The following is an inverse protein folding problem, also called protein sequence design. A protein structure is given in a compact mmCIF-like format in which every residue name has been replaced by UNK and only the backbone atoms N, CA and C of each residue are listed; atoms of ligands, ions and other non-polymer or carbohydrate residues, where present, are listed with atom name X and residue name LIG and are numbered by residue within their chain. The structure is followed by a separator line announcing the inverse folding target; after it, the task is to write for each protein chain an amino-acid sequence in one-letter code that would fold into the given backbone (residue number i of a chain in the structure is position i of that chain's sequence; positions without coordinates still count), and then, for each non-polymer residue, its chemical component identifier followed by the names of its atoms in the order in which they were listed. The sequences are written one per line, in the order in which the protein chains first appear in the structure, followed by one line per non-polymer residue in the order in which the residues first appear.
data_IF_821021082117
#
_entry.id   IF_821021082117
#
_cell.length_a   1.000
_cell.length_b   1.000
_cell.length_c   1.000
_cell.angle_alpha   90.00
_cell.angle_beta   90.00
_cell.angle_gamma   90.00
#
_symmetry.space_group_name_H-M   'P 1'
#
loop_
_entity.id
_entity.type
_entity.pdbx_description
1 polymer ?
#
# COMPACT_ATOMS: atom_id res chain seq x y z
N UNK A 1 -12.88 -15.43 14.04
CA UNK A 1 -12.41 -14.49 14.42
C UNK A 1 -11.30 -13.74 13.16
N UNK A 2 -11.02 -12.43 13.59
CA UNK A 2 -9.84 -11.31 12.25
C UNK A 2 -11.20 -10.98 11.22
N UNK A 3 -10.76 -10.85 10.13
CA UNK A 3 -11.83 -9.86 9.01
C UNK A 3 -13.43 -10.39 8.76
N UNK A 4 -13.51 -11.88 9.16
CA UNK A 4 -14.75 -11.80 9.50
C UNK A 4 -15.87 -11.69 10.08
N UNK A 5 -15.58 -11.39 11.32
CA UNK A 5 -16.04 -10.93 12.20
C UNK A 5 -15.97 -9.25 12.28
N UNK A 6 -15.62 -8.24 11.63
CA UNK A 6 -15.60 -6.71 11.09
C UNK A 6 -17.19 -6.55 11.02
N UNK A 7 -17.92 -5.85 11.61
CA UNK A 7 -19.25 -4.75 11.08
C UNK A 7 -19.36 -5.22 9.62
N UNK A 8 -20.22 -4.97 8.81
CA UNK A 8 -20.36 -5.27 7.70
C UNK A 8 -20.00 -4.31 6.55
N UNK A 9 -20.22 -3.00 7.38
CA UNK A 9 -19.15 -1.78 6.84
C UNK A 9 -17.74 -1.88 6.65
N UNK A 10 -17.55 -2.49 7.62
CA UNK A 10 -16.01 -2.18 7.59
C UNK A 10 -15.79 -3.60 6.86
N UNK A 11 -15.90 -4.61 6.77
CA UNK A 11 -15.56 -6.11 6.23
C UNK A 11 -15.73 -5.58 4.61
N UNK A 12 -16.95 -5.21 4.26
CA UNK A 12 -16.82 -4.96 3.21
C UNK A 12 -15.66 -3.96 2.09
N UNK A 13 -15.20 -2.79 3.29
CA UNK A 13 -14.12 -2.19 2.87
C UNK A 13 -12.43 -2.59 2.97
N UNK A 14 -12.93 -4.07 3.56
CA UNK A 14 -11.45 -4.97 4.01
C UNK A 14 -11.04 -5.66 2.55
N UNK A 15 -9.93 -5.93 2.88
CA UNK A 15 -9.12 -6.92 1.79
C UNK A 15 -10.17 -8.04 1.52
N UNK A 16 -10.84 -8.92 2.84
CA UNK A 16 -11.41 -10.15 3.04
C UNK A 16 -11.84 -11.21 1.80
N UNK A 17 -11.98 -10.08 0.87
CA UNK A 17 -12.46 -10.99 -0.85
C UNK A 17 -11.30 -11.43 -1.48
N UNK A 18 -10.68 -10.61 -1.60
CA UNK A 18 -8.96 -11.19 -1.86
C UNK A 18 -8.24 -12.15 -0.86
N UNK A 19 -8.66 -12.19 0.34
CA UNK A 19 -8.31 -13.07 1.10
C UNK A 19 -8.53 -14.63 0.57
N UNK A 20 -10.44 -14.64 0.69
CA UNK A 20 -11.02 -15.61 0.13
C UNK A 20 -10.19 -16.16 -0.87
N UNK A 21 -10.13 -15.36 -2.21
CA UNK A 21 -9.24 -15.63 -3.42
C UNK A 21 -8.04 -16.69 -3.11
N UNK A 22 -7.64 -15.92 -2.50
CA UNK A 22 -6.13 -16.43 -2.26
C UNK A 22 -6.00 -18.05 -1.21
N UNK A 23 -6.91 -17.97 -0.34
CA UNK A 23 -7.32 -19.07 0.30
C UNK A 23 -7.58 -20.64 -0.78
N UNK A 24 -7.93 -20.28 -1.70
CA UNK A 24 -8.69 -21.66 -2.52
C UNK A 24 -6.97 -22.45 -3.33
N UNK A 25 -5.76 -21.67 -2.88
CA UNK A 25 -4.61 -22.55 -3.03
C UNK A 25 -3.37 -21.73 -1.95
N UNK A 26 -3.27 -22.32 -1.27
CA UNK A 26 -2.51 -22.20 -0.19
C UNK A 26 -1.20 -21.84 -0.13
N UNK A 27 -0.45 -22.15 -1.41
CA UNK A 27 0.44 -21.96 -2.11
C UNK A 27 1.04 -20.61 -2.39
N UNK A 28 -0.05 -19.82 -2.22
CA UNK A 28 0.05 -18.52 -3.14
C UNK A 28 -0.53 -17.20 -1.61
N UNK A 29 -0.37 -17.57 -0.41
CA UNK A 29 -0.09 -17.52 0.73
C UNK A 29 1.36 -17.33 1.51
N UNK A 30 2.00 -17.00 0.49
CA UNK A 30 3.71 -16.97 1.52
C UNK A 30 3.87 -15.87 1.22
N UNK A 31 4.92 -15.22 2.73
CA UNK A 31 5.88 -13.99 2.65
C UNK A 31 6.23 -13.43 1.30
N UNK A 32 6.03 -12.13 1.30
CA UNK A 32 6.74 -11.82 -0.07
C UNK A 32 8.16 -11.69 0.14
N UNK A 33 8.86 -12.12 -0.80
CA UNK A 33 10.63 -11.83 -0.87
C UNK A 33 10.84 -9.88 -0.71
N UNK A 34 11.86 -9.55 0.22
CA UNK A 34 12.21 -8.25 0.16
C UNK A 34 12.80 -7.63 -1.09
N UNK A 35 12.63 -6.71 -2.02
CA UNK A 35 12.88 -6.44 -3.03
C UNK A 35 14.16 -5.74 -2.72
N UNK A 36 15.42 -6.25 -3.53
CA UNK A 36 16.50 -5.42 -3.40
C UNK A 36 16.61 -4.84 -4.52
N UNK A 37 16.19 -3.24 -4.13
CA UNK A 37 16.24 -1.85 -5.38
C UNK A 37 14.76 -1.81 -5.82
N UNK A 38 14.79 -1.20 -7.25
CA UNK A 38 13.69 -1.32 -8.28
C UNK A 38 13.28 -2.25 -8.49
N UNK A 39 12.34 -3.12 -8.66
CA UNK A 39 11.59 -4.08 -9.24
C UNK A 39 12.15 -3.77 -11.06
N UNK A 40 11.81 -2.61 -11.54
CA UNK A 40 11.72 -1.88 -12.94
C UNK A 40 12.99 -0.89 -13.16
N UNK A 41 13.32 -0.61 -13.98
CA UNK A 41 14.25 0.53 -14.19
C UNK A 41 13.15 1.70 -14.28
N UNK A 42 14.00 2.53 -13.12
CA UNK A 42 13.77 4.28 -13.07
C UNK A 42 14.60 5.27 -13.68
N UNK A 43 15.49 5.07 -14.72
CA UNK A 43 16.03 6.25 -14.35
C UNK A 43 16.00 7.45 -15.13
N UNK A 44 15.36 6.82 -16.42
CA UNK A 44 14.54 7.96 -17.04
C UNK A 44 13.64 9.15 -16.59
N UNK A 45 12.93 8.47 -15.54
CA UNK A 45 12.02 8.71 -15.27
C UNK A 45 12.76 9.68 -13.88
N UNK A 46 13.15 9.13 -12.85
CA UNK A 46 14.34 9.67 -11.96
C UNK A 46 14.98 11.47 -12.71
N UNK A 47 15.68 11.02 -13.99
CA UNK A 47 16.21 12.14 -14.41
C UNK A 47 14.94 13.68 -14.86
N UNK A 48 14.02 12.76 -15.56
CA UNK A 48 13.17 13.88 -15.48
C UNK A 48 12.57 14.63 -14.22
N UNK A 49 12.31 13.65 -13.56
CA UNK A 49 11.88 14.60 -11.66
C UNK A 49 12.92 15.42 -11.31
N UNK A 50 14.44 14.89 -11.19
CA UNK A 50 15.42 16.15 -10.51
C UNK A 50 16.11 17.37 -11.89
N UNK A 51 15.47 17.03 -13.38
CA UNK A 51 15.94 18.22 -14.55
C UNK A 51 15.00 18.79 -13.87
N UNK A 52 13.23 18.48 -14.00
CA UNK A 52 12.74 19.71 -13.33
C UNK A 52 12.10 20.30 -12.22
N UNK A 53 13.06 19.72 -11.24
CA UNK A 53 13.46 20.08 -9.84
C UNK A 53 11.49 19.68 -9.10
N UNK A 54 11.34 18.69 -9.52
CA UNK A 54 9.82 18.32 -8.96
C UNK A 54 9.57 17.63 -7.07
N UNK A 55 9.08 18.66 -6.35
CA UNK A 55 8.69 17.68 -5.41
C UNK A 55 9.91 18.57 -3.98
N UNK A 56 9.72 18.76 -2.81
CA UNK A 56 10.61 19.08 -1.79
C UNK A 56 12.02 18.73 -1.74
N UNK A 57 12.51 17.50 -2.10
CA UNK A 57 14.17 16.86 -2.72
C UNK A 57 14.43 17.08 -4.37
N UNK A 58 13.47 17.84 -5.07
CA UNK A 58 13.75 17.70 -6.72
C UNK A 58 14.51 15.97 -6.80
N UNK A 59 13.45 15.44 -6.13
CA UNK A 59 13.52 13.54 -6.61
C UNK A 59 12.65 12.69 -6.23
N UNK A 60 12.08 11.80 -6.80
CA UNK A 60 11.32 11.07 -6.31
C UNK A 60 11.20 10.54 -5.00
N UNK A 61 10.12 11.30 -3.82
CA UNK A 61 9.94 11.20 -2.83
C UNK A 61 9.83 9.43 -1.98
N UNK A 62 10.33 9.37 -0.79
CA UNK A 62 10.02 8.06 -0.28
C UNK A 62 9.28 8.06 0.90
N UNK A 63 8.14 7.23 0.85
CA UNK A 63 7.11 6.64 2.04
C UNK A 63 7.92 7.31 2.93
N UNK A 64 7.10 8.27 3.76
CA UNK A 64 7.66 8.28 5.15
C UNK A 64 6.31 7.76 6.50
N UNK A 65 6.66 7.76 7.30
CA UNK A 65 5.70 7.74 8.67
C UNK A 65 4.42 8.66 8.88
N UNK A 66 4.41 9.39 8.47
CA UNK A 66 3.21 10.88 7.92
C UNK A 66 2.30 10.21 7.13
N UNK A 67 2.37 9.37 6.01
CA UNK A 67 1.82 9.24 4.74
C UNK A 67 1.20 8.05 5.31
N UNK A 68 1.97 6.91 5.95
CA UNK A 68 0.95 6.08 6.56
C UNK A 68 -0.15 6.45 7.99
N UNK A 69 0.60 7.75 8.76
CA UNK A 69 -0.77 7.96 9.99
C UNK A 69 -2.17 8.62 9.08
N UNK A 70 -1.75 9.03 8.01
CA UNK A 70 -2.76 9.77 7.28
C UNK A 70 -3.87 8.87 6.59
N UNK A 71 -3.39 7.25 6.41
CA UNK A 71 -4.72 6.01 6.05
C UNK A 71 -5.54 6.23 7.08
N UNK A 72 -4.87 6.20 8.34
CA UNK A 72 -5.43 5.87 9.66
C UNK A 72 -6.58 6.66 10.36
N UNK A 73 -6.00 8.34 9.94
CA UNK A 73 -6.83 9.27 10.50
C UNK A 73 -7.67 9.30 9.54
N UNK A 74 -7.56 9.25 8.64
CA UNK A 74 -8.78 9.09 7.32
C UNK A 74 -9.86 8.31 7.39
N UNK A 75 -9.33 7.05 7.32
CA UNK A 75 -10.23 5.71 8.15
C UNK A 75 -11.18 6.15 9.06
N UNK A 76 -10.93 6.76 9.97
CA UNK A 76 -11.69 7.14 11.46
C UNK A 76 -12.37 8.39 10.49
N UNK A 77 -12.19 9.17 9.96
CA UNK A 77 -12.92 10.29 9.29
C UNK A 77 -13.90 9.67 9.01
N UNK A 78 -13.75 8.64 7.88
CA UNK A 78 -14.88 8.20 7.27
C UNK A 78 -15.61 7.05 7.90
N UNK A 79 -15.40 6.71 9.08
CA UNK A 79 -15.92 5.51 9.98
C UNK A 79 -15.84 4.83 9.67
N UNK A 80 -14.49 4.12 8.62
CA UNK A 80 -14.30 2.76 8.54
C UNK A 80 -13.07 2.02 9.98
N UNK A 81 -12.89 2.95 10.43
CA UNK A 81 -11.79 2.79 11.54
C UNK A 81 -12.72 3.21 12.73
#
# INVERSE_FOLDING_TARGET
TGLRALPDRQRQNSVMQMFLLLLQDPRNLQPAQPAHGAFAPTDRFRAAVQQAKIGADNDIPHVSAPVIVKYVTDLELIGLL
#
